data_IF_593943831913
#
_entry.id   IF_593943831913
#
_cell.length_a   1.000
_cell.length_b   1.000
_cell.length_c   1.000
_cell.angle_alpha   90.00
_cell.angle_beta   90.00
_cell.angle_gamma   90.00
#
_symmetry.space_group_name_H-M   'P 1'
#
loop_
_entity.id
_entity.type
_entity.pdbx_description
1 polymer ?
#
# COMPACT_ATOMS: atom_id res chain seq x y z
N UNK A 1 -19.11 -45.78 -38.05
CA UNK A 1 -18.11 -44.97 -37.92
C UNK A 1 -18.59 -43.83 -37.02
N UNK A 2 -18.53 -43.54 -35.96
CA UNK A 2 -16.74 -44.18 -35.24
C UNK A 2 -15.74 -43.11 -34.87
N UNK A 3 -16.63 -42.42 -33.84
CA UNK A 3 -15.56 -41.42 -33.15
C UNK A 3 -15.98 -41.19 -31.57
N UNK A 4 -15.75 -41.97 -30.80
CA UNK A 4 -15.67 -41.88 -29.30
C UNK A 4 -14.54 -40.75 -28.62
N UNK A 5 -14.64 -40.51 -27.58
CA UNK A 5 -13.90 -39.53 -26.86
C UNK A 5 -12.64 -39.97 -25.94
N UNK A 6 -11.84 -38.98 -25.40
CA UNK A 6 -11.00 -39.44 -23.84
C UNK A 6 -10.11 -38.49 -24.29
N UNK A 7 -10.22 -37.39 -23.03
CA UNK A 7 -9.41 -37.48 -21.86
C UNK A 7 -8.07 -37.00 -22.10
N UNK A 8 -8.21 -35.55 -20.83
CA UNK A 8 -6.62 -34.92 -20.53
C UNK A 8 -5.80 -35.87 -20.13
N UNK A 9 -4.36 -35.70 -20.45
CA UNK A 9 -3.18 -36.27 -19.33
C UNK A 9 -3.01 -35.72 -18.67
N UNK A 10 -3.12 -36.05 -17.48
CA UNK A 10 -2.43 -35.46 -16.12
C UNK A 10 -1.06 -35.18 -15.69
N UNK A 11 -1.30 -34.05 -15.57
CA UNK A 11 0.26 -33.26 -15.10
C UNK A 11 1.77 -33.84 -14.67
N UNK A 12 1.39 -35.15 -14.76
CA UNK A 12 2.37 -36.09 -14.02
C UNK A 12 3.07 -37.13 -14.57
N UNK A 13 3.18 -36.57 -16.36
CA UNK A 13 4.42 -37.09 -16.90
C UNK A 13 5.20 -36.31 -17.92
N UNK A 14 5.64 -34.88 -17.17
CA UNK A 14 6.44 -34.17 -18.36
C UNK A 14 7.84 -34.42 -17.98
N UNK A 15 7.80 -34.86 -16.67
CA UNK A 15 9.19 -34.67 -15.33
C UNK A 15 9.91 -35.85 -15.69
N UNK A 16 10.41 -36.65 -16.89
CA UNK A 16 11.65 -37.54 -17.07
C UNK A 16 12.12 -37.53 -18.20
N UNK A 17 13.00 -37.17 -18.56
CA UNK A 17 14.57 -36.93 -19.33
C UNK A 17 15.38 -36.21 -19.56
N UNK A 18 16.57 -36.78 -19.50
CA UNK A 18 17.65 -35.62 -18.76
C UNK A 18 18.50 -36.24 -17.58
N UNK A 19 18.67 -37.65 -17.34
CA UNK A 19 19.52 -38.22 -16.48
C UNK A 19 20.84 -38.55 -17.09
N UNK A 20 22.18 -38.49 -16.83
CA UNK A 20 23.32 -38.95 -17.37
C UNK A 20 24.33 -37.60 -16.66
N UNK A 21 24.81 -38.02 -15.37
CA UNK A 21 25.16 -38.92 -14.69
C UNK A 21 27.10 -38.26 -14.67
N UNK A 22 27.25 -37.54 -14.02
CA UNK A 22 28.84 -37.66 -13.04
C UNK A 22 28.77 -37.02 -11.84
N UNK A 23 29.04 -38.00 -10.63
CA UNK A 23 29.48 -37.71 -9.51
C UNK A 23 31.29 -38.11 -9.44
N UNK A 24 31.85 -37.28 -8.20
CA UNK A 24 32.02 -37.06 -6.77
C UNK A 24 32.04 -35.43 -6.39
N UNK A 25 32.77 -35.45 -5.20
CA UNK A 25 32.06 -35.64 -3.44
C UNK A 25 31.13 -34.74 -2.98
N UNK A 26 30.42 -35.38 -2.07
CA UNK A 26 29.95 -34.61 -1.00
C UNK A 26 30.75 -34.15 0.02
N UNK A 27 30.41 -32.91 -0.10
CA UNK A 27 30.48 -32.36 1.45
C UNK A 27 29.10 -31.40 2.23
N UNK A 28 28.46 -31.85 3.24
CA UNK A 28 27.37 -31.83 3.29
C UNK A 28 26.97 -30.23 3.86
N UNK A 29 25.81 -29.88 3.34
CA UNK A 29 25.20 -28.24 3.83
C UNK A 29 23.91 -28.52 3.16
N UNK A 30 22.88 -28.68 4.19
CA UNK A 30 21.89 -28.48 4.74
C UNK A 30 20.62 -28.01 3.37
N UNK A 31 19.61 -28.60 2.98
CA UNK A 31 18.82 -28.33 2.07
C UNK A 31 17.38 -27.80 2.53
N UNK A 32 17.36 -27.60 3.90
CA UNK A 32 16.45 -27.65 5.35
C UNK A 32 16.46 -25.96 5.67
N UNK A 33 17.61 -25.62 5.66
CA UNK A 33 17.80 -24.23 6.13
C UNK A 33 17.04 -23.40 4.97
N UNK A 34 17.58 -23.28 3.63
CA UNK A 34 17.01 -22.73 2.37
C UNK A 34 15.65 -22.72 2.39
N UNK A 35 14.45 -23.17 2.85
CA UNK A 35 13.23 -23.39 2.71
C UNK A 35 13.10 -22.26 3.46
N UNK A 36 13.26 -21.96 5.42
CA UNK A 36 13.14 -21.73 6.10
C UNK A 36 13.23 -19.58 6.36
N UNK A 37 14.35 -19.32 5.82
CA UNK A 37 14.51 -17.80 5.49
C UNK A 37 13.41 -17.16 4.26
N UNK A 38 13.32 -17.48 3.71
CA UNK A 38 11.88 -17.22 2.52
C UNK A 38 10.58 -17.19 3.17
N UNK A 39 10.30 -18.02 4.00
CA UNK A 39 9.29 -17.39 5.34
C UNK A 39 9.53 -16.07 6.35
N UNK A 40 10.05 -15.77 6.89
CA UNK A 40 10.94 -14.98 7.62
C UNK A 40 10.55 -13.92 7.11
N UNK A 41 11.25 -13.31 6.33
CA UNK A 41 10.79 -11.90 5.74
C UNK A 41 9.49 -11.90 4.97
N UNK A 42 8.96 -12.56 4.75
CA UNK A 42 7.47 -12.77 4.11
C UNK A 42 6.80 -12.14 5.23
N UNK A 43 7.49 -13.39 5.78
CA UNK A 43 6.24 -14.07 7.68
C UNK A 43 6.28 -12.39 7.84
N UNK A 44 7.19 -11.53 8.47
CA UNK A 44 7.28 -10.27 8.54
C UNK A 44 6.34 -9.13 8.15
N UNK A 45 6.34 -8.86 6.74
CA UNK A 45 5.81 -7.79 5.94
C UNK A 45 4.35 -8.66 6.21
N UNK A 46 3.97 -9.87 6.61
CA UNK A 46 2.50 -9.98 6.68
C UNK A 46 2.18 -9.76 8.57
N UNK A 47 3.03 -9.59 9.50
CA UNK A 47 2.55 -9.54 10.32
C UNK A 47 2.63 -8.11 10.94
N UNK A 48 3.63 -7.21 9.79
CA UNK A 48 3.40 -5.36 9.39
C UNK A 48 2.34 -5.25 8.81
N UNK A 49 1.86 -5.68 7.84
CA UNK A 49 0.35 -5.47 7.30
C UNK A 49 -1.35 -6.19 8.07
N UNK A 50 -0.98 -7.09 9.23
CA UNK A 50 -2.15 -7.18 10.02
C UNK A 50 -1.90 -6.16 10.96
N UNK A 51 -0.34 -5.17 11.62
CA UNK A 51 -0.41 -4.49 12.59
C UNK A 51 -0.43 -3.30 12.29
N UNK A 52 0.00 -2.82 11.29
CA UNK A 52 0.39 -1.39 10.79
C UNK A 52 -0.95 -0.78 10.25
N UNK A 53 -1.49 0.40 10.43
CA UNK A 53 -2.91 1.33 9.86
C UNK A 53 -2.32 1.63 8.67
N UNK A 54 -1.20 2.00 8.31
CA UNK A 54 -0.78 2.12 7.07
C UNK A 54 0.04 1.06 6.21
N UNK A 55 -0.77 0.80 4.92
CA UNK A 55 0.08 0.09 3.61
C UNK A 55 1.50 1.04 3.38
N UNK A 56 1.52 1.84 3.12
CA UNK A 56 2.77 3.02 2.75
C UNK A 56 3.80 2.93 3.56
N UNK A 57 3.36 2.77 4.78
CA UNK A 57 5.01 2.55 6.17
C UNK A 57 4.94 0.82 5.88
N UNK A 58 3.81 -0.03 5.16
CA UNK A 58 4.51 -1.38 5.32
C UNK A 58 5.88 -1.29 4.43
N UNK A 59 5.63 -0.54 3.09
CA UNK A 59 6.55 -0.41 1.70
C UNK A 59 8.07 -0.39 2.00
N UNK A 60 7.97 1.03 2.90
CA UNK A 60 8.86 1.56 3.36
C UNK A 60 9.97 0.76 4.49
N UNK A 61 8.97 0.45 5.82
CA UNK A 61 9.47 -0.90 5.76
C UNK A 61 10.15 -1.99 5.62
N UNK A 62 9.46 -2.77 4.54
CA UNK A 62 9.90 -3.43 3.61
C UNK A 62 11.45 -3.31 2.86
N UNK A 63 10.91 -2.06 2.28
CA UNK A 63 12.86 -1.46 1.94
C UNK A 63 13.95 -1.17 2.62
N UNK A 64 13.56 -0.44 3.73
CA UNK A 64 14.28 -0.25 4.58
C UNK A 64 15.22 -1.31 5.43
N UNK A 65 14.18 -2.54 5.33
CA UNK A 65 14.53 -3.93 6.10
C UNK A 65 15.41 -4.80 4.88
N UNK A 66 15.28 -4.56 3.92
CA UNK A 66 16.12 -5.17 2.65
C UNK A 66 17.39 -4.84 2.41
N UNK A 67 17.47 -3.26 2.59
CA UNK A 67 18.76 -2.20 2.59
C UNK A 67 19.41 -3.02 3.72
N UNK A 68 19.04 -2.93 5.04
CA UNK A 68 19.78 -2.87 6.22
C UNK A 68 20.09 -4.63 6.40
N UNK A 69 19.44 -5.56 5.88
CA UNK A 69 19.41 -7.45 6.27
C UNK A 69 20.68 -7.79 5.05
N UNK A 70 20.82 -6.92 3.77
CA UNK A 70 21.76 -7.50 2.71
C UNK A 70 22.58 -6.58 2.25
N UNK A 71 22.72 -5.49 3.50
CA UNK A 71 23.59 -4.66 3.20
C UNK A 71 23.90 -3.77 1.74
N UNK A 72 22.51 -3.14 1.37
CA UNK A 72 22.48 -2.94 0.28
C UNK A 72 22.73 -1.23 -0.27
N UNK A 73 23.47 -0.15 -1.06
CA UNK A 73 23.31 0.74 -0.99
C UNK A 73 22.11 1.53 -1.11
N UNK A 74 20.67 0.85 -2.28
CA UNK A 74 19.73 1.37 -2.26
C UNK A 74 18.55 0.19 -2.52
N UNK A 75 17.41 0.20 -2.32
CA UNK A 75 16.37 -0.21 -2.99
C UNK A 75 15.44 0.38 -3.12
N UNK A 76 14.47 0.40 -4.08
CA UNK A 76 13.08 0.84 -4.96
C UNK A 76 12.31 -0.22 -5.36
N UNK A 77 10.83 -0.06 -4.95
CA UNK A 77 9.89 -0.73 -5.47
C UNK A 77 9.02 0.03 -5.89
N UNK A 78 8.99 -0.04 -7.59
CA UNK A 78 7.45 0.29 -8.65
C UNK A 78 6.77 -0.63 -8.41
N UNK A 79 5.36 0.29 -8.30
CA UNK A 79 4.09 -0.15 -8.10
C UNK A 79 2.93 0.09 -9.02
N UNK A 80 2.39 -0.61 -9.48
CA UNK A 80 1.51 0.14 -10.65
C UNK A 80 -0.06 -0.10 -9.51
N UNK A 81 -1.06 0.49 -9.22
CA UNK A 81 -2.26 0.09 -9.36
C UNK A 81 -3.73 0.92 -9.76
N UNK A 82 -4.96 0.16 -10.31
CA UNK A 82 -5.14 0.55 -11.42
C UNK A 82 -6.44 2.22 -10.53
N UNK A 83 -6.13 3.17 -10.47
CA UNK A 83 -6.55 4.46 -10.03
C UNK A 83 -5.49 5.99 -9.58
N UNK A 84 -4.04 4.98 -9.40
CA UNK A 84 -3.27 6.10 -8.62
C UNK A 84 -1.91 6.22 -9.69
N UNK A 85 -2.19 5.42 -10.96
CA UNK A 85 -1.26 5.29 -11.87
C UNK A 85 0.46 4.36 -10.99
N UNK A 86 1.18 4.59 -11.64
CA UNK A 86 2.90 3.95 -11.29
C UNK A 86 3.19 5.06 -9.92
N UNK A 87 4.00 4.44 -9.22
CA UNK A 87 4.50 4.87 -8.04
C UNK A 87 5.83 4.20 -7.60
N UNK A 88 6.83 4.86 -7.64
CA UNK A 88 7.98 4.44 -7.23
C UNK A 88 8.44 4.87 -5.53
N UNK A 89 8.64 4.23 -4.89
CA UNK A 89 9.20 4.27 -3.03
C UNK A 89 10.45 3.77 -3.09
N UNK A 90 11.68 4.53 -2.50
CA UNK A 90 12.85 4.28 -2.58
C UNK A 90 12.93 3.91 -0.92
N UNK A 91 14.01 3.50 -0.57
CA UNK A 91 14.54 3.38 0.81
C UNK A 91 14.91 4.43 1.65
N UNK A 92 14.59 4.62 2.77
CA UNK A 92 15.25 6.26 3.37
C UNK A 92 14.05 7.07 2.88
N UNK A 93 12.89 6.95 2.61
CA UNK A 93 11.78 7.98 1.82
C UNK A 93 13.02 9.04 1.49
N UNK A 94 13.68 8.74 0.31
CA UNK A 94 14.26 9.62 -0.94
C UNK A 94 13.08 10.33 -2.07
N UNK A 95 13.66 11.37 -2.39
CA UNK A 95 12.80 12.38 -2.71
C UNK A 95 13.28 11.96 -4.23
N UNK A 96 12.61 11.28 -4.98
CA UNK A 96 12.80 10.41 -6.68
C UNK A 96 13.59 11.87 -7.23
N UNK A 97 14.74 12.04 -7.92
CA UNK A 97 15.50 12.86 -8.67
C UNK A 97 16.02 12.58 -9.71
N UNK A 98 16.79 13.45 -10.94
CA UNK A 98 16.62 13.39 -12.31
C UNK A 98 17.22 11.56 -12.35
N UNK A 99 18.01 11.34 -11.39
CA UNK A 99 18.71 9.96 -11.81
C UNK A 99 17.66 8.71 -11.91
N UNK A 100 16.34 9.42 -10.82
CA UNK A 100 15.28 8.03 -10.77
C UNK A 100 14.16 7.98 -12.09
N UNK A 101 14.44 8.88 -13.08
CA UNK A 101 13.47 8.84 -14.43
C UNK A 101 13.47 7.34 -14.58
N UNK A 102 14.48 6.54 -14.66
CA UNK A 102 14.22 5.09 -15.35
C UNK A 102 13.14 4.57 -14.64
N UNK A 103 13.04 4.77 -13.21
CA UNK A 103 12.21 3.93 -12.37
C UNK A 103 10.90 4.10 -12.51
N UNK A 104 10.90 5.98 -13.45
CA UNK A 104 8.98 6.11 -13.03
C UNK A 104 9.09 5.34 -14.62
N UNK A 105 9.79 4.82 -15.39
CA UNK A 105 9.23 3.87 -16.62
C UNK A 105 9.80 2.67 -16.60
N UNK A 106 10.31 2.24 -15.44
CA UNK A 106 10.42 0.87 -15.35
C UNK A 106 9.38 -0.49 -15.02
N UNK A 107 9.18 -1.14 -15.57
CA UNK A 107 7.94 -2.43 -15.61
C UNK A 107 8.05 -2.74 -13.64
N UNK A 108 7.08 -2.78 -13.00
CA UNK A 108 6.45 -2.91 -11.56
C UNK A 108 7.06 -4.19 -10.71
N UNK A 109 8.10 -3.63 -9.81
CA UNK A 109 9.08 -4.89 -9.62
C UNK A 109 9.97 -3.96 -8.47
N UNK A 110 10.54 -4.92 -7.50
CA UNK A 110 11.85 -4.58 -6.64
C UNK A 110 13.05 -4.40 -7.48
N UNK A 111 13.88 -3.15 -7.19
CA UNK A 111 15.23 -3.03 -7.66
C UNK A 111 15.60 -2.35 -6.61
N UNK A 112 16.98 -2.99 -6.49
CA UNK A 112 18.38 -3.33 -5.62
C UNK A 112 19.31 -2.55 -6.58
N UNK A 113 20.43 -2.23 -5.52
CA UNK A 113 21.48 -1.78 -5.77
C UNK A 113 22.61 -2.25 -4.35
N UNK A 114 23.21 -2.97 -4.52
CA UNK A 114 23.29 -3.59 -5.57
C UNK A 114 22.42 -5.07 -6.01
N UNK A 115 22.33 -5.28 -7.18
CA UNK A 115 21.31 -6.00 -7.34
C UNK A 115 20.91 -7.74 -6.78
N UNK A 116 19.70 -7.63 -6.18
CA UNK A 116 19.50 -8.91 -5.32
C UNK A 116 19.76 -10.19 -5.30
N UNK A 117 20.69 -10.74 -5.40
CA UNK A 117 20.29 -12.39 -5.90
C UNK A 117 20.95 -13.36 -4.64
N UNK A 118 19.52 -12.96 -3.88
CA UNK A 118 19.81 -13.77 -2.70
C UNK A 118 17.94 -14.82 -3.24
N UNK A 119 18.35 -16.32 -2.93
CA UNK A 119 17.27 -17.06 -3.10
C UNK A 119 16.16 -17.08 -1.83
N UNK A 120 16.51 -16.77 -1.15
CA UNK A 120 15.86 -16.31 0.04
C UNK A 120 14.75 -15.24 -0.02
N UNK A 121 14.70 -14.67 -0.99
CA UNK A 121 13.84 -13.19 -1.19
C UNK A 121 13.19 -13.61 -2.58
N UNK A 122 11.88 -13.80 -2.51
CA UNK A 122 11.34 -13.19 -3.79
C UNK A 122 10.51 -12.08 -3.70
N UNK A 123 11.08 -11.30 -5.21
CA UNK A 123 10.48 -10.34 -5.25
C UNK A 123 9.56 -9.97 -5.53
N UNK A 124 8.62 -11.35 -6.33
CA UNK A 124 7.58 -11.62 -6.59
C UNK A 124 6.80 -11.13 -5.92
N UNK A 125 6.68 -12.24 -4.65
CA UNK A 125 5.84 -12.07 -3.69
C UNK A 125 5.55 -11.32 -2.82
N UNK A 126 6.98 -10.17 -3.03
CA UNK A 126 7.20 -8.58 -2.23
C UNK A 126 6.52 -7.78 -2.69
N UNK A 127 6.85 -7.88 -4.10
CA UNK A 127 5.89 -6.93 -4.88
C UNK A 127 4.58 -6.96 -4.51
N UNK A 128 4.12 -8.03 -4.75
CA UNK A 128 2.43 -8.37 -4.62
C UNK A 128 2.18 -8.10 -2.93
N UNK A 129 2.97 -8.59 -2.29
CA UNK A 129 2.94 -7.57 -0.62
C UNK A 129 2.26 -6.49 -0.36
N UNK A 130 3.65 -5.72 -0.84
CA UNK A 130 3.46 -4.32 -1.22
C UNK A 130 2.20 -3.89 -1.90
N UNK A 131 2.06 -4.18 -3.27
CA UNK A 131 0.95 -4.25 -3.68
C UNK A 131 -0.62 -3.86 -3.00
N UNK A 132 -0.67 -5.08 -2.34
CA UNK A 132 -1.57 -5.28 -1.09
C UNK A 132 -1.85 -4.18 -0.22
N UNK A 133 -0.63 -4.06 0.55
CA UNK A 133 -0.41 -3.31 1.49
C UNK A 133 -1.20 -1.47 0.78
N UNK A 134 -0.36 -0.80 -0.14
CA UNK A 134 -0.83 0.03 -0.53
C UNK A 134 -2.32 -0.09 -1.03
N UNK A 135 -2.72 -0.95 -1.60
CA UNK A 135 -4.36 -1.23 -2.07
C UNK A 135 -5.61 -1.01 -0.57
N UNK A 136 -4.76 -1.97 0.36
CA UNK A 136 -5.39 -1.96 1.44
C UNK A 136 -5.38 -0.28 2.56
N UNK A 137 -4.47 0.28 2.37
CA UNK A 137 -4.11 1.64 2.60
C UNK A 137 -5.13 2.86 1.65
N UNK A 138 -5.26 2.55 0.51
CA UNK A 138 -5.79 3.66 -0.44
C UNK A 138 -7.43 3.26 0.05
N UNK A 139 -8.05 1.36 0.30
CA UNK A 139 -9.40 1.24 0.52
C UNK A 139 -9.85 1.89 1.99
N UNK A 140 -8.27 1.79 2.66
CA UNK A 140 -8.91 2.83 4.20
C UNK A 140 -8.43 4.16 4.02
N UNK A 141 -7.82 4.86 2.74
CA UNK A 141 -7.55 6.01 3.33
C UNK A 141 -9.01 6.91 2.10
N UNK A 142 -9.52 6.11 1.09
CA UNK A 142 -10.42 6.32 -0.02
C UNK A 142 -11.94 6.66 0.41
N UNK A 143 -12.25 7.24 1.37
CA UNK A 143 -13.18 7.98 1.60
C UNK A 143 -13.06 9.46 2.53
N UNK A 144 -11.97 10.32 1.39
CA UNK A 144 -11.49 11.35 2.29
C UNK A 144 -12.10 12.65 2.47
N UNK A 145 -14.12 12.55 1.70
CA UNK A 145 -14.85 12.89 2.01
C UNK A 145 -16.23 11.73 2.70
N UNK A 146 -16.96 13.07 3.63
CA UNK A 146 -18.51 12.14 3.98
C UNK A 146 -19.32 12.03 2.71
N UNK A 147 -19.84 10.75 2.59
CA UNK A 147 -20.64 9.91 1.54
C UNK A 147 -21.67 10.88 1.44
N UNK A 148 -22.14 11.57 2.44
CA UNK A 148 -23.73 12.57 2.55
C UNK A 148 -23.14 13.65 1.98
N UNK A 149 -21.97 14.51 2.54
CA UNK A 149 -22.09 16.02 2.82
C UNK A 149 -20.93 16.29 1.42
N UNK A 150 -20.06 15.50 1.28
CA UNK A 150 -19.11 15.36 0.78
C UNK A 150 -17.90 16.67 1.09
N UNK A 151 -18.11 16.53 2.43
CA UNK A 151 -17.28 17.61 3.60
C UNK A 151 -16.13 16.30 3.73
N UNK A 152 -14.57 17.34 4.22
CA UNK A 152 -13.62 15.93 4.56
C UNK A 152 -14.16 15.29 5.49
N UNK A 153 -14.43 14.28 5.32
CA UNK A 153 -14.40 12.89 6.72
C UNK A 153 -13.52 13.26 8.17
N UNK A 154 -14.30 12.44 9.04
CA UNK A 154 -13.25 13.12 10.24
C UNK A 154 -11.80 12.49 10.29
N UNK A 155 -11.70 11.67 9.39
CA UNK A 155 -10.35 10.91 9.80
C UNK A 155 -9.29 12.55 8.83
N UNK A 156 -9.82 13.08 7.43
CA UNK A 156 -9.30 13.63 6.67
C UNK A 156 -9.39 14.87 7.80
N UNK A 157 -10.01 15.20 8.17
CA UNK A 157 -10.17 16.58 8.84
C UNK A 157 -9.01 16.51 10.47
N UNK A 158 -8.80 15.32 10.89
CA UNK A 158 -7.68 15.68 12.09
C UNK A 158 -6.45 15.28 11.17
N UNK A 159 -6.23 14.77 10.25
CA UNK A 159 -4.80 14.65 9.26
C UNK A 159 -4.53 15.93 8.96
N UNK A 160 -5.60 16.80 8.21
CA UNK A 160 -5.24 18.38 7.83
C UNK A 160 -4.64 19.25 9.09
N UNK A 161 -5.31 18.77 10.11
CA UNK A 161 -5.36 20.03 11.58
C UNK A 161 -3.98 19.21 12.14
N UNK A 162 -3.41 18.17 12.06
CA UNK A 162 -2.26 17.59 12.64
C UNK A 162 -0.75 18.44 11.55
N UNK A 163 -1.77 18.32 10.30
CA UNK A 163 -0.33 18.91 9.18
C UNK A 163 -0.57 20.88 9.59
N UNK A 164 -1.88 21.02 9.99
CA UNK A 164 -1.61 22.80 10.22
C UNK A 164 -1.03 22.82 11.51
N UNK A 165 -0.86 22.28 12.66
CA UNK A 165 0.03 22.52 14.22
C UNK A 165 1.20 22.64 13.63
N UNK A 166 1.88 21.21 12.60
CA UNK A 166 2.97 21.08 12.54
C UNK A 166 3.77 22.70 11.81
N UNK A 167 2.86 22.39 10.95
CA UNK A 167 3.05 24.18 10.03
C UNK A 167 3.20 25.46 11.08
N UNK A 168 2.21 25.25 11.90
CA UNK A 168 2.13 26.33 12.81
C UNK A 168 3.72 26.23 14.03
N UNK A 169 3.86 25.52 14.36
CA UNK A 169 5.07 25.01 15.70
C UNK A 169 6.41 25.29 14.52
N UNK A 170 6.91 24.75 13.49
CA UNK A 170 7.97 25.04 12.60
C UNK A 170 7.96 26.93 11.96
N UNK A 171 7.20 27.11 11.65
CA UNK A 171 7.33 28.64 10.99
C UNK A 171 6.43 29.74 11.41
N UNK A 172 6.23 29.25 12.60
CA UNK A 172 5.21 30.26 13.72
C UNK A 172 3.93 30.61 13.32
N UNK A 173 3.11 30.06 12.40
CA UNK A 173 2.13 30.60 11.27
C UNK A 173 0.72 30.12 12.28
N UNK A 174 -0.03 31.37 12.60
CA UNK A 174 -0.91 30.71 13.86
C UNK A 174 -2.04 30.03 12.55
N UNK A 175 -2.78 29.71 13.20
CA UNK A 175 -4.11 29.40 12.85
C UNK A 175 -5.43 29.25 13.86
N UNK A 176 -6.42 29.09 13.17
CA UNK A 176 -7.63 29.15 13.97
C UNK A 176 -8.33 27.81 13.49
N UNK A 177 -8.66 27.25 14.94
CA UNK A 177 -10.24 26.14 14.82
C UNK A 177 -11.38 26.32 15.13
N UNK A 178 -12.26 26.16 14.37
CA UNK A 178 -13.03 26.01 14.29
C UNK A 178 -14.47 24.79 14.63
N UNK A 179 -15.28 24.61 15.32
CA UNK A 179 -16.05 22.96 15.65
C UNK A 179 -17.57 24.13 15.80
N UNK A 180 -17.81 23.32 14.86
CA UNK A 180 -20.15 24.33 14.44
C UNK A 180 -20.63 22.20 14.91
N UNK A 181 -21.60 22.94 16.12
CA UNK A 181 -22.44 21.74 16.17
C UNK A 181 -24.11 21.99 15.81
N UNK A 182 -24.79 21.32 15.43
CA UNK A 182 -26.00 21.56 14.48
C UNK A 182 -27.13 21.07 15.36
N UNK A 183 -27.71 22.02 16.48
CA UNK A 183 -28.67 22.28 16.85
C UNK A 183 -30.03 21.56 16.38
N UNK A 184 -30.72 21.02 16.97
CA UNK A 184 -32.35 20.52 16.82
C UNK A 184 -32.42 19.40 15.34
N UNK A 185 -30.93 19.05 14.75
CA UNK A 185 -31.21 18.07 13.83
C UNK A 185 -31.35 16.81 14.34
N UNK A 186 -31.62 15.91 15.47
CA UNK A 186 -32.43 15.12 16.16
C UNK A 186 -34.27 15.23 15.55
N UNK A 187 -34.52 16.70 16.25
CA UNK A 187 -35.78 17.21 16.21
C UNK A 187 -36.17 16.96 14.83
N UNK A 188 -35.55 17.24 13.63
CA UNK A 188 -35.83 17.12 12.35
C UNK A 188 -36.00 15.84 11.89
N UNK A 189 -35.11 15.32 12.78
CA UNK A 189 -35.17 13.57 12.20
C UNK A 189 -36.40 13.01 12.26
N UNK A 190 -36.86 13.61 13.90
CA UNK A 190 -37.93 12.82 14.50
C UNK A 190 -39.30 13.37 14.12
N UNK A 191 -39.42 14.52 13.52
CA UNK A 191 -40.59 14.76 13.27
C UNK A 191 -40.99 14.84 11.25
N UNK A 192 -39.75 14.31 10.71
CA UNK A 192 -39.74 14.61 9.43
C UNK A 192 -39.16 13.50 8.32
N UNK A 193 -38.40 12.78 9.20
CA UNK A 193 -38.22 11.51 9.01
C UNK A 193 -36.06 11.68 8.42
N UNK A 194 -35.18 10.51 8.53
CA UNK A 194 -33.86 11.06 8.22
C UNK A 194 -33.79 11.67 6.74
N UNK A 195 -34.54 11.45 5.83
CA UNK A 195 -34.44 11.81 4.60
C UNK A 195 -34.13 13.82 4.56
N UNK A 196 -34.87 13.98 5.22
CA UNK A 196 -35.44 15.17 5.83
C UNK A 196 -34.05 16.25 6.42
N UNK A 197 -33.49 15.31 7.49
CA UNK A 197 -32.21 15.51 8.29
C UNK A 197 -31.01 15.47 7.53
N UNK A 198 -30.87 14.33 6.36
CA UNK A 198 -29.92 13.89 5.38
C UNK A 198 -29.78 15.64 4.74
N UNK A 199 -30.70 15.86 4.19
CA UNK A 199 -31.24 16.89 3.09
C UNK A 199 -31.01 18.21 4.00
N UNK A 200 -31.18 18.75 5.14
CA UNK A 200 -30.54 19.55 6.32
C UNK A 200 -28.98 19.62 6.18
N UNK A 201 -28.50 18.26 6.31
CA UNK A 201 -26.92 18.23 6.37
C UNK A 201 -25.93 18.32 5.33
N UNK A 202 -26.80 18.28 3.99
CA UNK A 202 -26.22 18.33 2.64
C UNK A 202 -26.36 19.72 1.93
N UNK A 203 -27.31 20.89 2.69
CA UNK A 203 -27.28 21.89 2.51
C UNK A 203 -26.78 22.75 3.61
N UNK A 204 -26.25 22.37 4.73
CA UNK A 204 -25.12 23.02 5.45
C UNK A 204 -23.78 22.97 5.25
N UNK A 205 -23.57 21.77 4.66
CA UNK A 205 -22.35 21.34 3.64
C UNK A 205 -22.03 22.72 2.75
N UNK A 206 -23.29 22.39 1.66
CA UNK A 206 -23.19 23.80 0.80
C UNK A 206 -22.94 24.98 0.88
N UNK A 207 -22.97 25.42 1.76
CA UNK A 207 -22.92 26.98 2.75
C UNK A 207 -21.69 26.75 3.22
N UNK A 208 -21.26 25.48 4.19
CA UNK A 208 -20.05 26.09 4.59
C UNK A 208 -18.80 25.77 3.08
N UNK A 209 -19.18 25.29 2.13
CA UNK A 209 -18.01 25.13 1.08
C UNK A 209 -17.94 26.77 0.33
N UNK A 210 -19.37 27.33 0.22
CA UNK A 210 -19.44 28.74 -0.55
C UNK A 210 -19.05 29.44 0.55
N UNK A 211 -19.25 29.67 2.00
CA UNK A 211 -18.62 30.56 2.57
C UNK A 211 -16.71 30.57 3.10
N UNK A 212 -16.38 29.18 2.78
CA UNK A 212 -14.80 28.84 3.35
C UNK A 212 -13.73 28.57 1.60
N UNK A 213 -12.83 29.36 1.42
CA UNK A 213 -12.05 29.72 0.52
C UNK A 213 -11.50 28.52 0.59
N UNK A 214 -10.35 28.49 -0.48
CA UNK A 214 -9.27 27.12 -1.24
C UNK A 214 -8.30 27.35 0.30
N UNK A 215 -8.08 26.39 1.06
CA UNK A 215 -7.04 26.64 2.07
C UNK A 215 -7.39 27.16 3.95
N UNK A 216 -8.93 27.12 3.95
CA UNK A 216 -8.94 27.28 5.09
C UNK A 216 -9.38 26.06 5.66
#
# INVERSE_FOLDING_TARGET
>A
MGRQGGLGRPLGEVLRSHAGSQTPPHMGGSTNERRHVNSEFGARLVADLASNESGIAVVYEALDGLVEQFSLSDAAMVLEEPGFGRQVFRSGRRRIDGGDLALLDAEPGLYTDPPLDDPSVDPTLLTSLCTVALRLDLLRHDSWHDSLTGLYDRRSFQRLLEMGVARSERYGWPFTLVILDLDYLKSINDNQGHRSGDAALIGIADRLRIALRHGD
#
